data_IF_674810288269
#
_entry.id   IF_674810288269
#
_cell.length_a   1.000
_cell.length_b   1.000
_cell.length_c   1.000
_cell.angle_alpha   90.00
_cell.angle_beta   90.00
_cell.angle_gamma   90.00
#
_symmetry.space_group_name_H-M   'P 1'
#
loop_
_entity.id
_entity.type
_entity.pdbx_description
1 polymer ?
#
# COMPACT_ATOMS: atom_id res chain seq x y z
N UNK A 1 36.23 7.47 -5.71
CA UNK A 1 35.68 7.62 -6.87
C UNK A 1 34.57 9.51 -7.00
N UNK A 2 35.32 9.77 -8.12
CA UNK A 2 34.79 11.09 -8.85
C UNK A 2 33.10 11.65 -8.11
N UNK A 3 33.07 12.28 -7.74
CA UNK A 3 31.72 12.97 -6.94
C UNK A 3 30.74 13.53 -8.48
N UNK A 4 29.99 12.33 -9.33
CA UNK A 4 29.77 13.16 -10.48
C UNK A 4 28.00 13.96 -10.13
N UNK A 5 27.91 14.71 -10.14
CA UNK A 5 27.22 15.83 -10.10
C UNK A 5 25.90 15.36 -11.33
N UNK A 6 24.59 15.09 -11.22
CA UNK A 6 23.82 14.91 -12.23
C UNK A 6 23.09 16.28 -12.09
N UNK A 7 22.51 17.10 -13.30
CA UNK A 7 22.38 17.97 -13.84
C UNK A 7 20.76 18.08 -14.11
N UNK A 8 20.15 16.78 -14.61
CA UNK A 8 18.81 16.67 -14.52
C UNK A 8 17.96 16.73 -13.34
N UNK A 9 17.17 18.42 -13.93
CA UNK A 9 15.33 18.21 -13.13
C UNK A 9 14.59 17.43 -13.13
N UNK A 10 13.89 17.54 -12.60
CA UNK A 10 12.45 16.47 -12.20
C UNK A 10 12.13 15.08 -11.43
N UNK A 11 12.73 15.50 -10.52
CA UNK A 11 13.01 13.99 -9.24
C UNK A 11 11.56 13.43 -9.48
N UNK A 12 10.52 13.63 -9.60
CA UNK A 12 9.11 13.27 -9.26
C UNK A 12 8.74 13.18 -11.01
N UNK A 13 9.36 12.85 -11.67
CA UNK A 13 9.57 12.45 -13.37
C UNK A 13 9.71 10.83 -13.77
N UNK A 14 8.88 10.18 -14.33
CA UNK A 14 9.12 8.87 -14.13
C UNK A 14 10.30 8.46 -15.27
N UNK A 15 10.62 9.75 -16.78
CA UNK A 15 11.35 9.46 -17.38
C UNK A 15 12.76 9.80 -16.80
N UNK A 16 12.49 10.68 -15.84
CA UNK A 16 14.44 10.95 -15.36
C UNK A 16 14.45 9.94 -14.53
N UNK A 17 13.97 8.99 -13.86
CA UNK A 17 14.38 8.13 -13.00
C UNK A 17 14.11 6.98 -13.80
N UNK A 18 14.15 6.87 -14.96
CA UNK A 18 14.68 5.95 -15.82
C UNK A 18 16.25 5.62 -16.36
N UNK A 19 16.20 7.07 -16.91
CA UNK A 19 17.59 8.08 -17.10
C UNK A 19 18.64 7.46 -16.22
N UNK A 20 18.02 7.57 -14.77
CA UNK A 20 19.36 7.68 -13.31
C UNK A 20 19.43 5.90 -13.44
N UNK A 21 18.09 5.46 -13.13
CA UNK A 21 18.44 3.93 -13.22
C UNK A 21 19.18 3.45 -14.32
N UNK A 22 19.39 3.48 -15.73
CA UNK A 22 20.41 3.28 -16.64
C UNK A 22 21.39 3.68 -16.18
N UNK A 23 21.52 4.74 -15.78
CA UNK A 23 22.71 5.36 -15.79
C UNK A 23 23.68 4.46 -14.60
N UNK A 24 22.77 4.38 -13.40
CA UNK A 24 23.38 3.47 -12.69
C UNK A 24 23.89 2.36 -12.60
N UNK A 25 23.14 1.34 -13.85
CA UNK A 25 23.15 0.05 -14.60
C UNK A 25 24.84 0.48 -15.21
N UNK A 26 24.89 1.03 -15.60
CA UNK A 26 26.20 1.39 -17.12
C UNK A 26 27.30 1.65 -15.84
N UNK A 27 27.33 2.30 -14.91
CA UNK A 27 28.18 2.72 -14.26
C UNK A 27 28.98 2.02 -12.99
N UNK A 28 27.77 1.77 -12.41
CA UNK A 28 28.00 0.42 -10.88
C UNK A 28 27.06 -0.79 -11.22
N UNK A 29 27.99 -1.95 -11.94
CA UNK A 29 27.41 -2.81 -11.88
C UNK A 29 27.63 -3.88 -10.87
N UNK A 30 26.58 -4.35 -9.98
CA UNK A 30 26.39 -4.98 -9.05
C UNK A 30 25.50 -6.51 -9.09
N UNK A 31 25.99 -7.28 -8.53
CA UNK A 31 25.13 -8.59 -8.28
C UNK A 31 23.62 -8.07 -7.70
N UNK A 32 23.47 -7.54 -6.86
CA UNK A 32 22.50 -7.22 -5.85
C UNK A 32 22.30 -5.56 -5.83
N UNK A 33 20.88 -5.48 -6.24
CA UNK A 33 20.80 -3.89 -6.03
C UNK A 33 19.38 -4.03 -4.86
N UNK A 34 19.15 -2.75 -4.24
CA UNK A 34 18.21 -2.02 -3.17
C UNK A 34 18.18 -0.83 -3.71
N UNK A 35 16.59 -0.59 -3.70
CA UNK A 35 16.21 0.64 -3.95
C UNK A 35 15.23 0.92 -3.11
N UNK A 36 15.39 2.19 -2.51
CA UNK A 36 14.81 3.10 -1.77
C UNK A 36 14.39 4.66 -1.81
N UNK A 37 13.09 4.41 -1.69
CA UNK A 37 11.98 5.81 -1.98
C UNK A 37 12.26 6.60 -0.76
N UNK A 38 13.09 7.80 -0.88
CA UNK A 38 12.78 8.39 0.66
C UNK A 38 12.45 10.16 -0.24
N UNK A 39 11.38 10.27 0.74
CA UNK A 39 10.68 11.59 0.76
C UNK A 39 9.14 11.38 1.36
N UNK A 40 8.54 12.39 0.86
CA UNK A 40 6.99 12.32 1.53
C UNK A 40 6.12 11.30 0.49
N UNK A 41 5.53 10.85 0.95
CA UNK A 41 4.33 9.73 0.78
C UNK A 41 2.96 10.62 0.97
N UNK A 42 2.28 10.67 -0.07
CA UNK A 42 0.70 11.52 -0.02
C UNK A 42 -0.36 10.40 -0.39
N UNK A 43 -1.19 10.78 -0.61
CA UNK A 43 -2.81 9.86 -1.07
C UNK A 43 -2.42 8.54 -2.08
N UNK A 44 -3.01 7.39 -2.13
CA UNK A 44 -2.66 6.04 -3.08
C UNK A 44 -1.39 6.52 -4.03
N UNK A 45 -2.13 7.42 -5.07
CA UNK A 45 -1.04 7.26 -6.19
C UNK A 45 0.19 8.44 -5.80
N UNK A 46 0.49 9.08 -4.86
CA UNK A 46 1.12 9.77 -4.68
C UNK A 46 2.40 9.31 -3.91
N UNK A 47 3.99 9.14 -4.39
CA UNK A 47 5.37 9.21 -3.84
C UNK A 47 6.27 10.14 -4.10
N UNK A 48 7.34 10.58 -3.56
CA UNK A 48 8.53 11.09 -3.64
C UNK A 48 8.14 12.63 -4.63
N UNK A 49 7.27 13.27 -3.82
CA UNK A 49 6.85 14.90 -4.55
C UNK A 49 8.60 15.83 -4.76
N UNK A 50 8.09 16.65 -5.81
CA UNK A 50 9.09 17.33 -6.55
C UNK A 50 7.97 18.46 -6.20
N UNK A 51 8.46 19.70 -5.04
CA UNK A 51 8.39 20.95 -5.22
C UNK A 51 8.48 22.39 -6.15
N UNK A 52 9.53 21.77 -7.06
CA UNK A 52 9.91 22.24 -7.88
C UNK A 52 10.13 21.38 -9.39
N UNK A 53 9.13 20.91 -10.09
CA UNK A 53 9.27 20.45 -11.12
C UNK A 53 9.54 21.57 -12.31
N UNK A 54 9.94 20.73 -12.98
CA UNK A 54 10.47 21.71 -14.30
C UNK A 54 9.36 22.09 -15.01
N UNK A 55 8.07 22.28 -14.57
CA UNK A 55 6.54 22.60 -15.38
C UNK A 55 6.16 24.03 -14.43
N UNK A 56 6.75 23.92 -13.26
CA UNK A 56 6.15 24.43 -12.06
C UNK A 56 5.41 24.05 -11.35
N UNK A 57 4.85 24.15 -10.21
CA UNK A 57 4.04 23.79 -9.22
C UNK A 57 4.42 22.78 -8.48
N UNK A 58 3.99 21.60 -7.79
CA UNK A 58 4.26 20.54 -7.37
C UNK A 58 3.66 19.31 -8.38
N UNK A 59 4.49 18.31 -8.33
CA UNK A 59 4.71 17.06 -9.09
C UNK A 59 5.23 15.89 -8.28
N UNK A 60 4.24 14.65 -8.26
CA UNK A 60 4.31 13.53 -7.61
C UNK A 60 4.83 12.46 -8.60
N UNK A 61 5.84 11.54 -8.16
CA UNK A 61 5.68 10.17 -8.97
C UNK A 61 4.39 9.36 -8.68
N UNK A 62 4.01 8.21 -9.53
CA UNK A 62 2.80 7.56 -9.52
C UNK A 62 3.33 6.28 -9.71
N UNK A 63 3.32 5.50 -8.08
CA UNK A 63 3.75 4.04 -8.11
C UNK A 63 3.38 2.83 -9.44
N UNK A 64 2.27 3.32 -10.18
CA UNK A 64 2.23 1.92 -11.10
C UNK A 64 2.82 2.40 -12.30
N UNK A 65 3.35 3.76 -12.22
CA UNK A 65 4.34 4.32 -13.39
C UNK A 65 5.84 3.56 -12.86
N UNK A 66 6.25 4.36 -11.92
CA UNK A 66 7.63 3.71 -10.82
C UNK A 66 7.65 2.25 -11.40
N UNK A 67 6.71 1.48 -11.17
CA UNK A 67 6.86 0.12 -11.07
C UNK A 67 7.33 -0.61 -12.23
N UNK A 68 6.41 0.25 -13.66
CA UNK A 68 7.12 -0.56 -14.83
C UNK A 68 8.49 0.45 -14.73
N UNK A 69 8.99 1.33 -14.56
CA UNK A 69 10.26 1.81 -14.59
C UNK A 69 11.22 0.49 -14.23
N UNK A 70 11.00 0.64 -13.04
CA UNK A 70 12.03 -0.64 -11.99
C UNK A 70 11.86 -1.95 -12.71
N UNK A 71 10.79 -2.49 -12.86
CA UNK A 71 10.49 -3.87 -13.67
C UNK A 71 11.33 -3.57 -14.85
N UNK A 72 11.26 -3.12 -16.08
CA UNK A 72 11.79 -3.30 -16.77
C UNK A 72 13.50 -2.86 -16.63
N UNK A 73 14.00 -2.14 -15.94
CA UNK A 73 15.42 -1.80 -15.45
C UNK A 73 15.53 -3.40 -14.58
N UNK A 74 14.88 -3.99 -13.70
CA UNK A 74 15.13 -5.21 -13.22
C UNK A 74 15.70 -5.85 -14.06
N UNK A 75 14.17 -6.35 -15.37
CA UNK A 75 14.49 -7.35 -16.28
C UNK A 75 16.02 -6.95 -17.00
N UNK A 76 16.81 -6.06 -17.43
CA UNK A 76 17.65 -5.65 -17.76
C UNK A 76 18.65 -5.91 -17.11
N UNK A 77 18.94 -6.00 -15.40
CA UNK A 77 19.78 -6.58 -14.26
C UNK A 77 20.06 -7.90 -14.56
N UNK A 78 19.03 -8.33 -14.60
CA UNK A 78 18.59 -9.73 -14.67
C UNK A 78 19.14 -10.67 -15.86
N UNK A 79 19.24 -9.95 -16.70
CA UNK A 79 20.46 -9.92 -18.22
C UNK A 79 21.80 -10.21 -17.70
N UNK A 80 21.99 -9.11 -17.04
CA UNK A 80 23.51 -9.18 -16.67
C UNK A 80 23.51 -9.89 -15.74
N UNK A 81 22.81 -10.86 -15.01
CA UNK A 81 23.29 -11.76 -14.14
C UNK A 81 22.97 -10.95 -12.74
N UNK A 82 22.51 -9.78 -12.57
CA UNK A 82 22.09 -9.12 -11.03
C UNK A 82 20.94 -9.74 -11.12
N UNK A 83 20.15 -8.96 -9.29
CA UNK A 83 19.17 -9.01 -9.27
C UNK A 83 18.79 -7.70 -8.34
N UNK A 84 17.20 -7.20 -8.48
CA UNK A 84 16.79 -6.54 -7.63
C UNK A 84 16.07 -6.95 -6.68
N UNK A 85 16.76 -6.73 -5.27
CA UNK A 85 16.73 -7.83 -4.21
C UNK A 85 15.64 -6.87 -3.02
N UNK A 86 15.49 -5.74 -2.99
CA UNK A 86 14.68 -5.38 -2.14
C UNK A 86 14.31 -3.70 -2.77
N UNK A 87 12.91 -3.78 -2.62
CA UNK A 87 13.01 -2.01 -2.69
C UNK A 87 11.53 -1.77 -1.73
N UNK A 88 11.91 -0.66 -0.92
CA UNK A 88 11.54 0.44 -0.25
C UNK A 88 11.22 1.58 -0.01
N UNK A 89 9.69 1.15 0.14
CA UNK A 89 8.78 2.49 0.15
C UNK A 89 9.18 3.19 1.94
N UNK A 90 10.23 4.00 1.90
CA UNK A 90 10.48 5.00 2.81
C UNK A 90 9.62 6.26 3.09
N UNK A 91 8.32 5.52 2.79
CA UNK A 91 7.37 6.94 2.74
C UNK A 91 6.24 6.96 3.98
N UNK A 92 5.56 8.18 4.27
CA UNK A 92 4.47 7.26 5.00
C UNK A 92 2.97 6.85 4.21
N UNK A 93 2.72 5.94 4.79
CA UNK A 93 1.22 5.30 3.87
C UNK A 93 1.30 4.30 2.37
N UNK A 94 2.28 4.31 2.23
CA UNK A 94 3.06 3.14 0.96
C UNK A 94 2.86 1.70 1.32
N UNK A 95 2.77 1.39 2.75
CA UNK A 95 2.36 -0.28 3.12
C UNK A 95 1.32 -0.45 3.07
N UNK A 96 0.66 -0.21 1.46
CA UNK A 96 -0.69 -0.46 1.29
C UNK A 96 -0.63 -1.91 0.18
N UNK A 97 -2.00 -2.37 0.06
CA UNK A 97 -1.70 -3.76 -0.75
C UNK A 97 -1.74 -3.37 -1.81
N UNK A 98 -2.40 -2.43 -2.06
CA UNK A 98 -2.32 -1.64 -3.71
C UNK A 98 -0.88 -1.81 -4.14
N UNK A 99 -0.05 -0.48 -3.18
CA UNK A 99 1.31 -0.16 -3.92
C UNK A 99 1.93 -1.54 -3.26
N UNK A 100 2.05 -2.61 -2.49
CA UNK A 100 2.70 -3.64 -2.29
C UNK A 100 2.88 -4.63 -3.42
N UNK A 101 1.11 -4.90 -4.04
CA UNK A 101 0.82 -5.60 -4.94
C UNK A 101 1.61 -5.00 -6.10
N UNK A 102 1.78 -3.28 -6.43
CA UNK A 102 1.85 -2.53 -7.68
C UNK A 102 3.99 -2.71 -8.01
N UNK A 103 4.43 -3.03 -7.35
CA UNK A 103 5.87 -2.61 -6.53
C UNK A 103 6.31 -4.52 -6.80
N UNK A 104 5.42 -5.61 -7.02
CA UNK A 104 5.86 -6.66 -6.89
C UNK A 104 6.89 -6.77 -7.64
N UNK A 105 6.60 -6.46 -9.31
CA UNK A 105 7.37 -6.89 -10.30
C UNK A 105 8.85 -6.57 -10.23
N UNK A 106 8.79 -5.42 -9.37
CA UNK A 106 10.40 -4.57 -9.29
C UNK A 106 11.41 -5.04 -8.62
N UNK A 107 11.00 -6.08 -7.28
CA UNK A 107 11.76 -6.45 -6.56
C UNK A 107 11.74 -7.64 -5.94
N UNK A 108 12.36 -8.79 -5.43
CA UNK A 108 12.40 -10.17 -4.62
C UNK A 108 11.27 -9.57 -3.52
N UNK A 109 11.80 -8.37 -2.77
CA UNK A 109 10.76 -8.25 -1.34
C UNK A 109 10.87 -6.61 -1.89
N UNK A 110 9.48 -6.41 -1.10
CA UNK A 110 8.88 -4.85 -1.09
C UNK A 110 8.81 -4.17 0.15
N UNK A 111 9.54 -3.29 1.17
CA UNK A 111 8.89 -2.95 2.50
C UNK A 111 8.12 -2.06 2.39
N UNK A 112 7.89 -0.78 3.14
CA UNK A 112 6.65 -0.06 3.51
C UNK A 112 6.18 -0.21 5.12
N UNK A 113 5.46 1.19 5.27
CA UNK A 113 4.43 0.95 6.52
C UNK A 113 3.39 1.47 5.91
N UNK A 114 2.73 0.92 7.07
CA UNK A 114 1.10 1.17 6.71
C UNK A 114 0.58 2.72 7.32
N UNK A 115 1.45 3.17 7.58
CA UNK A 115 1.18 4.76 8.44
C UNK A 115 2.64 5.67 8.17
N UNK A 116 2.63 7.17 9.13
CA UNK A 116 3.84 7.34 9.42
C UNK A 116 5.59 6.70 9.48
N UNK A 117 5.90 7.44 8.80
CA UNK A 117 7.69 6.93 8.58
C UNK A 117 8.66 8.45 9.38
N UNK A 118 9.38 8.39 10.41
CA UNK A 118 9.74 9.88 10.83
C UNK A 118 10.92 10.05 10.03
N UNK A 119 11.68 10.94 10.37
CA UNK A 119 12.66 11.57 9.86
C UNK A 119 13.09 12.83 11.51
N UNK A 120 14.76 12.44 11.19
CA UNK A 120 15.51 11.76 10.26
C UNK A 120 15.72 9.88 10.73
N UNK A 121 15.85 9.36 9.27
CA UNK A 121 16.12 7.73 10.03
C UNK A 121 17.55 7.45 9.75
N UNK A 122 17.64 6.96 11.24
CA UNK A 122 18.99 6.93 11.69
C UNK A 122 20.01 5.77 11.32
N UNK A 123 19.06 4.24 10.77
CA UNK A 123 20.03 3.51 10.12
C UNK A 123 20.76 2.61 8.78
N UNK A 124 20.48 4.25 8.33
CA UNK A 124 21.79 3.55 7.04
C UNK A 124 23.00 3.70 7.19
N UNK A 125 24.04 3.86 8.31
CA UNK A 125 25.09 4.00 8.37
C UNK A 125 25.49 2.46 8.95
N UNK A 126 24.40 1.86 10.00
CA UNK A 126 24.41 0.69 10.51
C UNK A 126 24.35 0.05 9.08
N UNK A 127 23.15 -0.22 8.48
CA UNK A 127 22.76 -0.98 7.22
C UNK A 127 23.75 -0.41 6.22
N UNK A 128 24.41 -0.04 5.94
CA UNK A 128 25.28 0.30 5.20
C UNK A 128 26.58 0.10 5.36
N UNK A 129 26.96 -0.28 6.99
CA UNK A 129 28.08 -0.94 7.45
C UNK A 129 28.34 -2.67 7.37
N UNK A 130 26.92 -2.80 7.43
CA UNK A 130 26.43 -3.91 7.62
C UNK A 130 26.35 -5.04 6.28
N UNK A 131 26.09 -4.21 5.18
CA UNK A 131 26.25 -4.73 3.68
C UNK A 131 27.73 -4.63 3.24
N UNK A 132 28.84 -3.62 3.69
CA UNK A 132 30.08 -3.87 3.38
C UNK A 132 30.47 -4.93 3.80
N UNK A 133 29.90 -5.66 5.11
CA UNK A 133 30.41 -6.54 6.02
C UNK A 133 30.16 -8.05 5.74
N UNK A 134 28.82 -7.92 4.75
CA UNK A 134 27.73 -9.33 4.08
C UNK A 134 27.62 -9.23 2.86
N UNK A 135 28.95 -9.33 1.96
CA UNK A 135 28.36 -9.13 0.37
C UNK A 135 27.33 -10.04 -0.07
N UNK A 136 26.76 -11.57 1.10
CA UNK A 136 25.92 -12.46 0.12
C UNK A 136 24.59 -11.89 0.82
N UNK A 137 24.38 -10.97 1.68
CA UNK A 137 23.14 -10.62 2.14
C UNK A 137 22.18 -10.44 0.96
N UNK A 138 20.67 -10.58 0.87
CA UNK A 138 19.27 -10.82 0.94
C UNK A 138 19.05 -9.46 0.66
N UNK A 139 17.77 -9.59 -0.26
CA UNK A 139 16.70 -8.25 0.15
C UNK A 139 16.00 -8.45 1.63
N UNK A 140 15.38 -9.61 2.31
CA UNK A 140 14.98 -9.98 3.14
C UNK A 140 15.87 -9.95 4.43
N UNK A 141 16.88 -10.09 4.45
CA UNK A 141 17.84 -9.74 5.60
C UNK A 141 18.66 -8.15 5.59
N UNK A 142 18.54 -7.84 4.30
CA UNK A 142 18.82 -6.33 4.52
C UNK A 142 17.63 -5.84 4.96
N UNK A 143 16.35 -5.96 4.52
CA UNK A 143 15.05 -5.47 5.02
C UNK A 143 15.10 -5.58 6.69
N UNK A 144 15.43 -6.64 7.41
CA UNK A 144 15.28 -7.21 8.82
C UNK A 144 16.35 -6.18 9.22
N UNK A 145 17.25 -6.14 8.75
CA UNK A 145 19.01 -5.11 9.61
C UNK A 145 18.23 -3.91 9.64
N UNK A 146 17.66 -2.93 8.19
CA UNK A 146 16.87 -1.83 8.49
C UNK A 146 16.06 -1.43 9.64
N UNK A 147 15.47 -2.82 9.29
CA UNK A 147 14.04 -2.30 10.61
C UNK A 147 14.71 -2.65 12.28
N UNK A 148 15.77 -3.42 11.87
CA UNK A 148 16.35 -3.99 13.48
C UNK A 148 17.43 -2.20 13.91
N UNK A 149 17.65 -1.89 13.23
CA UNK A 149 18.37 -0.86 13.39
C UNK A 149 18.17 0.75 13.65
N UNK A 150 16.65 1.21 12.90
CA UNK A 150 16.00 2.07 13.30
C UNK A 150 15.74 2.26 14.53
N UNK A 151 15.36 3.38 14.69
CA UNK A 151 14.74 3.50 16.29
C UNK A 151 13.72 3.87 15.91
N UNK A 152 13.15 2.97 17.23
CA UNK A 152 11.62 2.81 17.62
C UNK A 152 11.10 4.38 16.83
N UNK A 153 11.32 5.20 17.61
CA UNK A 153 10.40 6.82 17.51
C UNK A 153 10.42 6.95 16.06
N UNK A 154 11.13 6.59 14.68
CA UNK A 154 11.45 6.50 13.79
C UNK A 154 10.27 6.09 12.44
N UNK A 155 9.22 5.02 12.82
CA UNK A 155 8.50 4.42 12.40
C UNK A 155 7.19 3.83 13.34
N UNK A 156 6.12 3.96 12.68
CA UNK A 156 4.81 3.34 13.78
C UNK A 156 5.13 1.55 12.78
N UNK A 157 5.30 1.00 12.07
CA UNK A 157 5.46 0.13 11.30
C UNK A 157 6.51 -0.21 10.16
N UNK A 158 7.03 -1.29 10.35
CA UNK A 158 7.98 -1.70 8.88
C UNK A 158 7.29 -3.19 8.38
N UNK A 159 6.95 -3.35 7.55
CA UNK A 159 6.18 -4.91 6.67
C UNK A 159 7.02 -4.77 5.26
N UNK A 160 7.79 -6.23 5.51
CA UNK A 160 8.20 -6.68 4.26
C UNK A 160 7.41 -7.79 3.70
N UNK A 161 7.42 -7.83 2.68
CA UNK A 161 6.62 -8.62 1.73
C UNK A 161 7.47 -9.65 0.72
N UNK A 162 7.01 -11.10 0.38
CA UNK A 162 7.75 -11.73 -0.40
C UNK A 162 7.00 -11.06 -2.02
N UNK A 163 7.90 -10.84 -3.30
CA UNK A 163 6.87 -10.34 -4.59
C UNK A 163 6.46 -11.74 -4.85
N UNK A 164 7.03 -12.71 -4.27
CA UNK A 164 6.69 -14.12 -5.09
C UNK A 164 5.27 -14.45 -4.56
N UNK A 165 5.08 -14.30 -3.64
CA UNK A 165 3.29 -14.56 -2.66
C UNK A 165 3.31 -13.37 -3.25
N UNK A 166 3.20 -12.20 -3.36
CA UNK A 166 2.30 -10.76 -3.55
C UNK A 166 1.94 -11.39 -5.29
N UNK A 167 2.67 -12.51 -5.85
CA UNK A 167 1.51 -12.61 -7.44
C UNK A 167 0.37 -13.58 -7.03
N UNK A 168 0.73 -14.56 -6.19
CA UNK A 168 -0.64 -14.82 -5.39
C UNK A 168 -1.80 -14.54 -4.92
N UNK A 169 -1.76 -13.32 -4.44
CA UNK A 169 -2.32 -12.36 -3.74
C UNK A 169 -3.94 -12.59 -5.02
N UNK A 170 -3.91 -12.30 -5.71
CA UNK A 170 -5.40 -11.80 -6.51
C UNK A 170 -6.06 -13.17 -5.49
N UNK A 171 -5.57 -14.47 -6.43
CA UNK A 171 -6.96 -15.42 -5.53
C UNK A 171 -6.62 -15.72 -4.19
N UNK A 172 -6.37 -15.67 -2.88
CA UNK A 172 -6.85 -14.97 -2.09
C UNK A 172 -7.30 -14.12 -1.74
N UNK A 173 -7.34 -12.83 -2.62
CA UNK A 173 -8.15 -11.69 -1.75
C UNK A 173 -9.79 -11.86 -3.10
N UNK A 174 -9.73 -12.86 -3.68
CA UNK A 174 -10.49 -12.65 -4.77
C UNK A 174 -11.34 -14.30 -3.56
N UNK A 175 -10.94 -15.01 -3.14
CA UNK A 175 -11.99 -15.72 -2.11
C UNK A 175 -12.49 -15.34 -1.05
N UNK A 176 -11.80 -14.24 -0.59
CA UNK A 176 -12.22 -13.47 0.66
C UNK A 176 -13.47 -12.67 0.14
N UNK A 177 -13.66 -11.69 -1.09
CA UNK A 177 -13.97 -10.93 -1.98
C UNK A 177 -15.40 -11.40 -2.11
N UNK A 178 -15.62 -12.83 -3.00
CA UNK A 178 -16.80 -13.62 -3.54
C UNK A 178 -17.82 -13.29 -2.69
N UNK A 179 -17.53 -14.28 -1.43
CA UNK A 179 -19.27 -13.82 -0.27
C UNK A 179 -19.78 -12.94 -0.02
N UNK A 180 -18.69 -11.81 -0.08
CA UNK A 180 -19.38 -10.05 -0.22
C UNK A 180 -19.92 -10.03 -0.78
N UNK A 181 -19.66 -10.22 -1.84
CA UNK A 181 -20.56 -9.74 -3.33
C UNK A 181 -21.85 -10.75 -3.29
N UNK A 182 -21.80 -12.11 -2.89
CA UNK A 182 -23.11 -12.21 -2.60
C UNK A 182 -23.74 -12.08 -1.94
N UNK A 183 -23.80 -11.06 -0.86
CA UNK A 183 -24.95 -10.64 -0.53
C UNK A 183 -26.02 -9.65 -0.76
N UNK A 184 -27.23 -9.71 -0.97
CA UNK A 184 -27.44 -9.01 -1.80
C UNK A 184 -27.42 -7.11 -1.60
N UNK A 185 -27.75 -6.67 0.20
CA UNK A 185 -27.06 -5.16 0.64
C UNK A 185 -26.16 -5.65 1.66
N UNK A 186 -25.23 -5.71 1.17
CA UNK A 186 -23.64 -4.76 1.88
C UNK A 186 -23.84 -4.20 2.96
N UNK A 187 -24.06 -4.94 3.91
CA UNK A 187 -23.61 -3.79 5.78
C UNK A 187 -22.40 -3.59 5.99
N UNK A 188 -21.78 -2.22 5.89
CA UNK A 188 -20.50 -1.55 6.05
C UNK A 188 -20.68 -1.81 7.91
N UNK A 189 -19.38 -2.11 8.51
CA UNK A 189 -18.60 -1.99 9.31
C UNK A 189 -19.15 -0.13 10.22
N UNK A 190 -18.88 -0.31 11.71
CA UNK A 190 -18.83 1.29 12.12
C UNK A 190 -17.58 1.80 11.69
N UNK A 191 -17.48 1.91 10.69
CA UNK A 191 -16.08 2.99 10.01
C UNK A 191 -15.68 4.17 10.86
N UNK A 192 -14.46 4.10 11.48
CA UNK A 192 -14.09 5.46 12.33
C UNK A 192 -14.52 5.52 13.81
N UNK A 193 -15.37 3.87 14.05
CA UNK A 193 -15.55 4.01 15.51
C UNK A 193 -15.21 2.49 16.06
N UNK A 194 -15.63 1.42 14.94
CA UNK A 194 -15.24 0.38 15.49
C UNK A 194 -13.73 -0.18 14.98
N UNK A 195 -13.65 0.08 13.80
CA UNK A 195 -12.77 0.02 12.73
C UNK A 195 -11.60 1.69 12.44
N UNK A 196 -10.81 1.64 12.56
CA UNK A 196 -9.84 3.17 12.90
C UNK A 196 -8.84 3.14 11.94
N UNK A 197 -9.03 3.95 11.01
CA UNK A 197 -7.77 3.90 10.03
C UNK A 197 -6.27 3.80 10.17
N UNK A 198 -5.79 3.30 10.12
CA UNK A 198 -4.44 3.26 10.24
C UNK A 198 -3.60 4.65 9.72
N UNK A 199 -4.16 4.48 8.72
CA UNK A 199 -3.46 6.24 7.87
C UNK A 199 -4.87 6.79 7.32
N UNK A 200 -4.80 8.39 6.86
CA UNK A 200 -5.56 8.62 6.36
C UNK A 200 -4.73 10.03 5.44
N UNK A 201 -5.06 10.23 4.47
CA UNK A 201 -4.67 11.40 3.96
C UNK A 201 -5.49 12.58 3.36
N UNK A 202 -5.70 13.41 3.87
CA UNK A 202 -6.19 14.84 3.81
C UNK A 202 -7.82 14.53 4.27
N UNK A 203 -8.24 13.62 5.12
CA UNK A 203 -9.24 12.90 5.44
C UNK A 203 -10.39 12.79 3.80
N UNK A 204 -9.43 12.64 2.98
CA UNK A 204 -10.74 11.98 1.66
C UNK A 204 -9.68 10.84 1.22
N UNK A 205 -8.65 10.12 1.33
CA UNK A 205 -8.35 8.89 1.48
C UNK A 205 -7.84 8.35 2.37
N UNK A 206 -8.47 7.04 2.87
CA UNK A 206 -8.82 6.11 3.61
C UNK A 206 -8.54 5.09 3.56
N UNK A 207 -7.56 4.55 4.74
CA UNK A 207 -6.70 3.36 4.26
C UNK A 207 -7.26 2.57 6.10
N UNK A 208 -7.68 1.48 5.98
CA UNK A 208 -7.87 0.48 6.89
C UNK A 208 -6.83 -0.70 7.22
N UNK A 209 -6.58 -1.34 8.45
CA UNK A 209 -6.04 -2.80 8.41
C UNK A 209 -6.39 -3.32 7.68
N UNK A 210 -5.99 -4.48 6.58
CA UNK A 210 -6.50 -5.29 5.84
C UNK A 210 -7.14 -6.53 5.81
N UNK A 211 -6.46 -7.10 6.99
CA UNK A 211 -7.24 -8.54 7.46
C UNK A 211 -8.49 -7.53 8.23
N UNK A 212 -8.30 -6.59 9.75
CA UNK A 212 -9.16 -6.20 10.29
C UNK A 212 -10.44 -6.04 9.26
N UNK A 213 -10.06 -5.04 8.45
CA UNK A 213 -11.40 -4.85 7.25
C UNK A 213 -12.22 -5.90 6.57
N UNK A 214 -11.52 -6.87 6.44
CA UNK A 214 -12.23 -8.22 5.93
C UNK A 214 -13.01 -8.83 6.75
N UNK A 215 -12.77 -8.75 7.97
CA UNK A 215 -13.52 -9.84 9.10
C UNK A 215 -14.40 -8.86 9.67
N UNK A 216 -14.01 -7.31 9.98
CA UNK A 216 -15.64 -6.77 10.45
C UNK A 216 -16.58 -6.17 9.11
N UNK A 217 -16.16 -6.65 7.80
CA UNK A 217 -17.06 -6.73 6.94
C UNK A 217 -17.98 -8.09 6.85
N UNK A 218 -16.88 -9.08 6.95
CA UNK A 218 -17.51 -10.68 7.22
C UNK A 218 -18.58 -10.58 8.93
N UNK A 219 -18.31 -9.98 10.11
CA UNK A 219 -19.43 -9.60 10.72
C UNK A 219 -19.87 -8.83 10.42
N UNK A 220 -20.31 -7.74 10.05
CA UNK A 220 -21.42 -7.04 9.57
C UNK A 220 -22.79 -7.68 9.01
N UNK A 221 -21.84 -8.51 8.14
CA UNK A 221 -23.16 -9.22 7.12
C UNK A 221 -23.17 -11.01 7.64
N UNK A 222 -22.85 -11.51 8.66
CA UNK A 222 -23.02 -12.59 9.36
C UNK A 222 -22.43 -13.72 8.58
N UNK A 223 -21.10 -13.21 7.75
CA UNK A 223 -20.79 -14.49 7.25
C UNK A 223 -20.15 -15.64 7.33
N UNK A 224 -19.38 -16.58 7.22
CA UNK A 224 -18.46 -17.28 7.47
C UNK A 224 -17.41 -17.08 7.75
N UNK A 225 -16.46 -17.24 8.76
CA UNK A 225 -14.87 -16.05 8.58
C UNK A 225 -14.07 -17.15 8.27
N UNK A 226 -14.39 -18.66 7.39
CA UNK A 226 -13.30 -19.43 7.00
C UNK A 226 -12.28 -18.92 5.58
N UNK A 227 -12.86 -18.13 4.66
CA UNK A 227 -11.84 -17.60 3.75
C UNK A 227 -11.06 -16.45 4.57
N UNK A 228 -11.96 -16.21 5.23
CA UNK A 228 -10.69 -14.81 6.22
C UNK A 228 -9.76 -15.27 7.42
N UNK A 229 -9.97 -16.51 7.65
CA UNK A 229 -9.12 -17.77 8.57
C UNK A 229 -8.05 -18.41 7.33
N UNK A 230 -8.41 -18.39 6.04
CA UNK A 230 -7.17 -18.87 5.27
C UNK A 230 -6.05 -17.50 4.45
N UNK A 231 -7.29 -16.47 4.31
CA UNK A 231 -6.34 -14.94 4.30
C UNK A 231 -5.54 -15.00 5.28
N UNK A 232 -5.49 -15.37 6.91
CA UNK A 232 -4.70 -15.33 7.74
C UNK A 232 -3.48 -15.89 7.57
N UNK A 233 -4.16 -17.25 6.82
CA UNK A 233 -3.09 -18.27 6.88
C UNK A 233 -2.08 -17.97 5.71
N UNK A 234 -2.41 -17.60 4.99
CA UNK A 234 -1.88 -17.09 3.73
C UNK A 234 -0.90 -15.63 4.08
N UNK A 235 -1.19 -14.67 4.91
CA UNK A 235 -0.42 -13.68 5.37
C UNK A 235 0.29 -13.99 6.42
N UNK A 236 0.66 -15.58 6.92
CA UNK A 236 1.85 -16.12 7.34
C UNK A 236 3.08 -16.03 6.11
N UNK A 237 2.78 -16.35 4.84
CA UNK A 237 3.47 -16.53 3.93
C UNK A 237 3.99 -15.38 3.67
N UNK A 238 3.08 -14.49 2.85
CA UNK A 238 3.31 -13.03 2.29
C UNK A 238 4.16 -12.23 3.03
N UNK A 239 3.99 -12.13 4.29
CA UNK A 239 5.40 -11.46 5.05
C UNK A 239 6.34 -11.68 5.69
N UNK A 240 7.57 -11.82 5.04
CA UNK A 240 8.66 -12.07 6.08
C UNK A 240 9.29 -11.09 7.09
N UNK A 241 8.65 -10.51 6.89
CA UNK A 241 9.08 -9.51 8.14
C UNK A 241 7.58 -8.60 9.13
N UNK A 242 7.25 -8.11 9.55
CA UNK A 242 6.74 -7.15 10.21
C UNK A 242 7.49 -6.80 11.90
N UNK A 243 7.05 -5.63 11.84
CA UNK A 243 7.63 -5.15 13.18
C UNK A 243 6.86 -3.08 13.37
N UNK A 244 6.25 -3.34 14.70
CA UNK A 244 5.46 -2.36 15.18
C UNK A 244 6.63 -2.08 16.27
N UNK A 245 6.55 -0.57 16.26
CA UNK A 245 7.19 0.53 17.05
C UNK A 245 6.36 0.36 18.32
N UNK A 246 7.16 0.08 19.24
CA UNK A 246 6.49 0.27 20.82
C UNK A 246 6.03 1.80 21.20
N UNK A 247 6.57 2.75 20.47
CA UNK A 247 6.34 4.17 20.77
C UNK A 247 5.78 5.19 20.13
N UNK A 248 5.43 4.73 18.93
CA UNK A 248 4.77 5.91 18.03
C UNK A 248 2.82 5.58 18.23
N UNK A 249 2.02 4.03 18.16
CA UNK A 249 1.00 4.28 17.95
C UNK A 249 0.51 2.74 18.84
N UNK A 250 0.30 3.04 19.84
CA UNK A 250 -0.37 1.73 20.44
C UNK A 250 -1.34 0.62 19.79
N UNK A 251 -2.01 1.04 19.09
CA UNK A 251 -3.34 0.92 18.42
C UNK A 251 -2.35 -0.37 17.02
N UNK A 252 -1.32 0.51 16.54
CA UNK A 252 -0.48 -0.52 15.69
C UNK A 252 0.06 -2.33 16.32
N UNK A 253 -0.38 -2.39 17.24
CA UNK A 253 0.66 -4.05 17.89
C UNK A 253 -0.61 -4.53 17.44
N UNK A 254 -1.93 -4.13 17.15
CA UNK A 254 -2.74 -5.48 16.29
C UNK A 254 -2.73 -4.94 14.46
N UNK A 255 -2.02 -4.28 14.13
CA UNK A 255 -1.75 -4.10 12.82
C UNK A 255 -1.22 -5.34 11.98
N UNK A 256 -1.67 -5.60 10.87
CA UNK A 256 -1.57 -7.04 10.22
C UNK A 256 -0.16 -6.64 9.11
N UNK A 257 0.29 -5.63 9.13
CA UNK A 257 1.27 -4.54 8.36
C UNK A 257 1.02 -4.17 6.88
N UNK A 258 0.22 -4.59 6.34
CA UNK A 258 -0.45 -3.73 4.92
C UNK A 258 -2.07 -3.08 5.68
N UNK A 259 -2.23 -2.34 5.11
CA UNK A 259 -3.59 -1.62 4.72
C UNK A 259 -4.41 -1.55 3.17
N UNK A 260 -5.82 -1.57 3.10
CA UNK A 260 -6.26 -1.97 2.15
C UNK A 260 -6.92 0.18 2.09
N UNK A 261 -6.50 0.63 0.56
CA UNK A 261 -7.92 1.65 0.56
C UNK A 261 -9.30 1.61 0.46
N UNK A 262 -10.03 2.60 1.49
CA UNK A 262 -11.58 2.23 1.07
C UNK A 262 -12.04 3.61 0.69
N UNK A 263 -12.21 3.33 -0.57
CA UNK A 263 -12.79 4.74 -1.86
C UNK A 263 -14.61 5.09 -0.97
N UNK A 264 -14.11 6.45 -0.54
CA UNK A 264 -15.38 6.97 -0.22
C UNK A 264 -15.88 7.36 -1.19
N UNK A 265 -15.78 7.34 -2.25
CA UNK A 265 -16.78 7.81 -3.25
C UNK A 265 -16.46 6.99 -4.61
N UNK A 266 -17.32 6.44 -5.60
CA UNK A 266 -16.92 6.14 -6.89
C UNK A 266 -15.70 6.83 -8.13
N UNK A 267 -15.74 7.89 -7.83
CA UNK A 267 -14.76 8.80 -8.75
C UNK A 267 -13.11 8.43 -8.16
N UNK A 268 -13.07 8.19 -6.99
CA UNK A 268 -11.55 7.72 -6.93
C UNK A 268 -11.67 6.58 -6.97
N UNK A 269 -12.22 5.22 -7.48
CA UNK A 269 -11.81 3.95 -7.94
C UNK A 269 -11.68 3.92 -9.80
N UNK A 270 -12.34 5.33 -10.07
CA UNK A 270 -11.98 5.74 -11.69
C UNK A 270 -10.65 6.20 -11.54
N UNK A 271 -10.07 6.98 -10.55
CA UNK A 271 -8.57 8.12 -10.45
C UNK A 271 -7.92 6.90 -10.18
N UNK A 272 -7.94 5.49 -9.27
CA UNK A 272 -7.08 4.32 -9.22
C UNK A 272 -7.31 3.08 -10.26
N UNK A 273 -7.97 3.32 -11.45
CA UNK A 273 -8.61 2.20 -12.02
C UNK A 273 -7.01 1.31 -12.46
N UNK A 274 -6.11 1.85 -12.80
CA UNK A 274 -4.74 1.72 -13.02
C UNK A 274 -3.86 0.64 -12.42
N UNK A 275 -4.31 0.70 -10.81
CA UNK A 275 -3.27 -0.10 -10.13
C UNK A 275 -3.76 -1.72 -10.50
N UNK A 276 -2.85 -2.58 -10.70
CA UNK A 276 -3.04 -3.72 -10.96
C UNK A 276 -3.91 -4.49 -10.44
N UNK A 277 -4.24 -4.03 -8.89
CA UNK A 277 -4.66 -5.04 -7.72
C UNK A 277 -6.05 -4.90 -8.09
N UNK A 278 -6.72 -3.62 -9.08
CA UNK A 278 -8.17 -3.42 -9.24
C UNK A 278 -8.52 -3.88 -10.77
N UNK A 279 -7.55 -4.71 -11.52
CA UNK A 279 -8.00 -5.36 -12.64
C UNK A 279 -7.80 -6.78 -12.25
N UNK A 280 -6.83 -7.45 -11.20
CA UNK A 280 -6.40 -8.72 -10.78
C UNK A 280 -7.51 -9.55 -10.03
N UNK A 281 -7.89 -8.62 -9.43
CA UNK A 281 -9.14 -8.84 -8.09
C UNK A 281 -10.18 -8.21 -8.06
N UNK A 282 -11.31 -8.85 -7.48
CA UNK A 282 -12.42 -8.07 -7.36
C UNK A 282 -12.53 -7.25 -6.55
N UNK A 283 -11.55 -6.50 -5.69
CA UNK A 283 -11.67 -5.12 -4.95
C UNK A 283 -12.43 -4.08 -5.67
N UNK A 284 -12.07 -3.54 -6.98
CA UNK A 284 -13.27 -2.63 -7.83
C UNK A 284 -14.70 -3.27 -7.46
N UNK A 285 -15.09 -4.77 -7.96
CA UNK A 285 -16.35 -4.75 -7.64
C UNK A 285 -16.74 -4.91 -6.28
N UNK A 286 -16.37 -5.20 -5.23
CA UNK A 286 -16.50 -5.03 -3.50
C UNK A 286 -17.56 -3.40 -3.74
N UNK A 287 -15.80 -2.74 -3.83
CA UNK A 287 -16.40 -1.20 -3.43
C UNK A 287 -17.60 -0.68 -4.28
N UNK A 288 -17.69 -1.07 -5.36
CA UNK A 288 -19.39 -0.78 -5.95
C UNK A 288 -20.02 -1.25 -5.55
N UNK A 289 -20.20 -2.65 -5.41
CA UNK A 289 -21.08 -3.16 -4.29
C UNK A 289 -21.67 -2.45 -2.95
N UNK A 290 -20.20 -2.41 -2.46
CA UNK A 290 -20.40 -1.24 -1.27
C UNK A 290 -21.43 0.23 -2.01
N UNK A 291 -20.84 0.76 -2.57
CA UNK A 291 -21.67 2.27 -3.47
C UNK A 291 -22.91 2.08 -3.05
N UNK A 292 -23.25 0.53 -3.97
CA UNK A 292 -25.03 0.66 -4.52
C UNK A 292 -25.97 -0.02 -3.14
N UNK A 293 -25.19 -0.36 -2.45
CA UNK A 293 -26.09 -1.01 -1.09
C UNK A 293 -25.93 0.24 0.05
N UNK A 294 -25.03 1.67 -0.10
CA UNK A 294 -25.22 2.69 1.06
C UNK A 294 -26.58 3.20 0.23
N UNK A 295 -26.39 3.61 -0.96
CA UNK A 295 -27.68 4.53 -2.29
C UNK A 295 -28.97 3.57 -1.65
N UNK A 296 -28.78 2.43 -1.93
CA UNK A 296 -29.88 1.81 -1.29
C UNK A 296 -30.81 2.07 -0.55
N UNK A 297 -29.96 1.89 0.43
CA UNK A 297 -30.39 1.88 2.34
C UNK A 297 -30.73 3.30 2.46
N UNK A 298 -30.04 4.58 1.75
CA UNK A 298 -30.43 5.79 2.02
C UNK A 298 -31.37 5.92 1.14
N UNK A 299 -31.95 5.52 -0.07
CA UNK A 299 -33.22 5.70 -0.96
C UNK A 299 -34.60 5.33 0.04
N UNK A 300 -33.97 3.71 1.59
CA UNK A 300 -35.03 3.18 1.62
C UNK A 300 -35.77 4.05 2.84
N UNK A 301 -34.27 4.31 3.60
CA UNK A 301 -34.17 5.59 4.87
C UNK A 301 -35.49 6.75 4.10
N UNK A 302 -35.02 7.62 3.33
CA UNK A 302 -35.47 8.63 2.83
C UNK A 302 -37.42 8.35 2.52
N UNK A 303 -37.60 7.15 2.08
CA UNK A 303 -38.83 6.69 1.86
C UNK A 303 -39.46 6.33 3.05
N UNK A 304 -38.88 5.58 4.10
CA UNK A 304 -39.44 5.23 5.22
C UNK A 304 -39.99 6.62 6.00
N UNK A 305 -39.14 8.10 6.31
CA UNK A 305 -39.09 8.98 6.42
C UNK A 305 -40.35 9.59 6.21
N UNK A 306 -40.07 10.17 4.50
CA UNK A 306 -41.37 10.41 3.70
C UNK A 306 -42.75 9.66 3.90
N UNK A 307 -43.00 8.50 4.35
CA UNK A 307 -44.36 7.69 4.53
C UNK A 307 -44.82 7.90 6.30
N UNK A 308 -43.48 8.03 7.01
CA UNK A 308 -43.85 8.50 8.45
C UNK A 308 -44.59 9.51 8.41
N UNK A 309 -44.16 10.85 7.71
CA UNK A 309 -44.22 12.07 7.83
C UNK A 309 -45.49 12.64 6.90
N UNK A 310 -46.24 11.78 6.06
CA UNK A 310 -47.36 11.14 5.15
C UNK A 310 -48.86 11.24 6.16
N UNK A 311 -48.41 10.02 7.22
CA UNK A 311 -49.47 8.66 8.36
C UNK A 311 -49.34 10.15 9.29
N UNK A 312 -48.04 10.94 9.96
CA UNK A 312 -48.10 12.21 11.02
C UNK A 312 -49.40 12.86 10.48
N UNK A 313 -49.41 13.60 9.00
CA UNK A 313 -50.07 14.58 8.35
C UNK A 313 -51.31 14.22 8.65
N UNK A 314 -51.88 12.87 8.49
CA UNK A 314 -53.45 12.18 8.23
C UNK A 314 -54.01 11.77 9.58
N UNK A 315 -52.91 12.04 10.69
CA UNK A 315 -53.52 11.28 11.85
C UNK A 315 -54.26 12.36 12.75
N UNK A 316 -53.92 13.71 12.02
CA UNK A 316 -53.56 14.92 12.99
C UNK A 316 -55.66 15.47 12.51
N UNK A 317 -56.17 14.92 12.06
CA UNK A 317 -57.29 15.45 11.73
C UNK A 317 -58.60 15.21 12.61
#
# INVERSE_FOLDING_TARGET
PEMTQLSEEGSAEEEVLASELDWIRKNFRAKKYGVVFLNHGGGLGQMSVDDKPRDGGQRWLYPPKVAKVITNWRTQVKAAAGEVELVFYQQCGKGSLENYHCMAPAGKFVMGSQTVVGAPNYYYTKALNHLCQNLSIDGEALAKQITKDETPNMFTTYTTMSSAELANLPKEINAVVEPLLAVSSLKLPALGRSLKPCFDFSKREIFFDGLALFEQLYDANGLDKGPVEALKSYHGKLITSHRVSPSQNKGAETWCGYSIFFPVNPRQLVRYKDYPIYAETKLDELFKHVFKSVAERRAAMRAAAKKKAEQEQQGGE
#
